data_IF_277289560997
#
_entry.id   IF_277289560997
#
_cell.length_a   1.000
_cell.length_b   1.000
_cell.length_c   1.000
_cell.angle_alpha   90.00
_cell.angle_beta   90.00
_cell.angle_gamma   90.00
#
_symmetry.space_group_name_H-M   'P 1'
#
loop_
_entity.id
_entity.type
_entity.pdbx_description
1 polymer ?
#
# COMPACT_ATOMS: atom_id res chain seq x y z
N UNK A 1 -22.61 -10.06 4.20
CA UNK A 1 -21.30 -10.30 4.05
C UNK A 1 -20.95 -8.78 3.53
N UNK A 2 -21.07 -7.76 3.26
CA UNK A 2 -20.60 -6.57 3.01
C UNK A 2 -20.39 -5.71 4.12
N UNK A 3 -21.10 -5.45 5.24
CA UNK A 3 -20.82 -4.82 6.54
C UNK A 3 -19.42 -5.09 7.33
N UNK A 4 -19.48 -6.41 6.86
CA UNK A 4 -17.60 -7.24 8.14
C UNK A 4 -16.76 -6.54 7.08
N UNK A 5 -16.87 -6.96 6.09
CA UNK A 5 -15.83 -5.68 4.46
C UNK A 5 -15.24 -4.52 5.15
N UNK A 6 -17.22 -3.49 5.38
CA UNK A 6 -16.37 -2.19 5.34
C UNK A 6 -16.10 -2.35 6.80
N UNK A 7 -16.29 -2.89 7.63
CA UNK A 7 -15.61 -2.72 9.29
C UNK A 7 -13.94 -3.03 9.04
N UNK A 8 -14.21 -4.04 8.29
CA UNK A 8 -12.33 -4.17 7.69
C UNK A 8 -11.66 -3.45 6.49
N UNK A 9 -12.45 -2.78 5.69
CA UNK A 9 -11.51 -1.43 5.38
C UNK A 9 -11.35 -0.50 5.98
N UNK A 10 -12.33 -0.39 7.25
CA UNK A 10 -11.84 1.12 8.22
C UNK A 10 -11.03 0.68 9.19
N UNK A 11 -11.04 -0.57 9.35
CA UNK A 11 -9.89 -1.08 10.23
C UNK A 11 -8.30 -1.28 9.75
N UNK A 12 -7.90 -1.09 8.65
CA UNK A 12 -7.06 -1.41 7.57
C UNK A 12 -6.64 -0.05 7.21
N UNK A 13 -7.56 0.89 6.69
CA UNK A 13 -7.24 2.48 6.91
C UNK A 13 -6.47 3.09 8.20
N UNK A 14 -6.96 2.31 9.65
CA UNK A 14 -6.44 2.85 10.58
C UNK A 14 -5.44 2.03 11.07
N UNK A 15 -4.76 1.05 10.25
CA UNK A 15 -3.36 1.00 10.61
C UNK A 15 -1.79 1.65 9.48
N UNK A 16 -2.78 2.45 9.12
CA UNK A 16 -1.68 3.82 8.09
C UNK A 16 -1.85 4.73 8.64
N UNK A 17 -2.47 5.43 9.77
CA UNK A 17 -3.16 6.49 10.43
C UNK A 17 -3.77 7.06 9.72
N UNK A 18 -4.99 6.70 8.51
CA UNK A 18 -6.04 7.45 7.76
C UNK A 18 -7.21 7.30 8.75
N UNK A 19 -7.07 8.65 9.49
CA UNK A 19 -8.45 8.47 10.28
C UNK A 19 -9.37 9.49 9.40
N UNK A 20 -10.37 9.07 9.96
CA UNK A 20 -11.58 10.08 9.22
C UNK A 20 -11.39 10.49 8.03
N UNK A 21 -10.69 9.10 6.94
CA UNK A 21 -10.83 9.84 5.43
C UNK A 21 -9.14 11.08 5.25
N UNK A 22 -8.95 11.21 6.42
CA UNK A 22 -8.01 12.32 6.24
C UNK A 22 -6.04 12.26 6.19
N UNK A 23 -5.60 12.22 6.09
CA UNK A 23 -4.30 12.49 5.52
C UNK A 23 -3.81 13.29 6.72
N UNK A 24 -3.28 13.44 8.14
CA UNK A 24 -2.98 14.64 8.90
C UNK A 24 -1.78 14.69 9.25
N UNK A 25 -0.91 13.91 8.04
CA UNK A 25 0.83 13.88 8.36
C UNK A 25 1.54 15.13 7.64
N UNK A 26 2.46 15.23 7.54
CA UNK A 26 3.24 17.05 7.60
C UNK A 26 3.28 16.84 5.64
N UNK A 27 2.37 17.37 5.35
CA UNK A 27 2.53 18.58 3.90
C UNK A 27 4.02 19.37 3.96
N UNK A 28 5.04 19.69 3.28
CA UNK A 28 6.05 20.52 3.61
C UNK A 28 6.30 22.08 2.78
N UNK A 29 4.69 22.46 2.47
CA UNK A 29 4.48 23.72 1.94
C UNK A 29 3.28 24.45 2.16
N UNK A 30 2.87 24.21 3.79
CA UNK A 30 2.37 25.40 4.35
C UNK A 30 1.26 26.17 4.06
N UNK A 31 0.45 25.20 3.59
CA UNK A 31 -0.73 25.95 3.05
C UNK A 31 -1.69 24.64 2.40
N UNK A 32 -2.60 24.23 3.13
CA UNK A 32 -4.02 23.95 2.83
C UNK A 32 -4.72 23.93 4.21
N UNK A 33 -5.75 24.43 4.30
CA UNK A 33 -6.95 25.04 4.92
C UNK A 33 -8.00 23.85 5.46
N UNK A 34 -8.37 22.72 4.90
CA UNK A 34 -8.98 21.39 5.50
C UNK A 34 -7.76 20.03 4.67
N UNK A 35 -7.99 18.96 5.25
CA UNK A 35 -7.67 17.75 5.08
C UNK A 35 -8.43 17.31 4.05
N UNK A 36 -7.02 16.43 3.22
CA UNK A 36 -7.68 15.73 1.98
C UNK A 36 -8.21 14.50 1.80
N UNK A 37 -9.47 14.65 1.34
CA UNK A 37 -9.63 13.34 1.49
C UNK A 37 -9.73 12.06 -0.13
N UNK A 38 -8.86 10.77 0.55
CA UNK A 38 -8.46 9.71 -0.67
C UNK A 38 -9.75 8.33 -0.74
N UNK A 39 -10.56 8.47 0.16
CA UNK A 39 -11.32 7.54 0.62
C UNK A 39 -11.71 6.55 -0.95
N UNK A 40 -12.14 7.20 -1.71
CA UNK A 40 -12.35 6.93 -3.09
C UNK A 40 -11.29 6.32 -4.05
N UNK A 41 -10.25 6.49 -3.70
CA UNK A 41 -9.01 5.86 -4.37
C UNK A 41 -8.31 4.40 -3.10
N UNK A 42 -8.59 4.94 -1.80
CA UNK A 42 -8.32 3.86 -0.83
C UNK A 42 -8.91 2.44 -1.37
N UNK A 43 -10.44 2.68 -1.52
CA UNK A 43 -11.64 1.92 -1.98
C UNK A 43 -11.71 1.21 -2.90
N UNK A 44 -10.59 1.90 -4.10
CA UNK A 44 -10.43 0.97 -5.18
C UNK A 44 -9.60 0.41 -5.28
N UNK A 45 -8.45 0.75 -4.36
CA UNK A 45 -6.93 -0.05 -4.09
C UNK A 45 -7.54 -1.59 -3.31
N UNK A 46 -8.54 -1.08 -2.47
CA UNK A 46 -8.90 -2.37 -1.82
C UNK A 46 -10.12 -3.46 -2.83
N UNK A 47 -10.69 -2.66 -3.65
CA UNK A 47 -11.56 -3.81 -4.44
C UNK A 47 -10.82 -4.31 -5.70
N UNK A 48 -9.57 -4.01 -6.05
CA UNK A 48 -9.04 -4.32 -6.79
C UNK A 48 -7.86 -5.47 -6.81
N UNK A 49 -8.08 -6.65 -6.78
CA UNK A 49 -7.20 -8.01 -6.61
C UNK A 49 -5.83 -7.54 -6.70
N UNK A 50 -4.73 -7.45 -6.34
CA UNK A 50 -3.30 -8.00 -6.15
C UNK A 50 -3.13 -9.50 -7.44
N UNK A 51 -2.40 -9.26 -8.60
CA UNK A 51 -1.94 -10.56 -9.23
C UNK A 51 -0.42 -10.32 -9.38
N UNK A 52 0.28 -11.30 -8.96
CA UNK A 52 2.03 -11.21 -9.37
C UNK A 52 1.94 -12.00 -10.60
N UNK A 53 3.32 -12.22 -11.24
CA UNK A 53 4.38 -12.49 -12.05
C UNK A 53 5.44 -13.30 -11.86
N UNK A 54 6.09 -12.59 -10.19
CA UNK A 54 7.27 -13.35 -10.18
C UNK A 54 6.67 -14.78 -8.66
N UNK A 55 7.11 -15.77 -8.70
CA UNK A 55 6.80 -16.43 -7.51
C UNK A 55 6.42 -16.20 -6.65
N UNK A 56 7.96 -15.88 -6.01
CA UNK A 56 8.13 -15.71 -4.82
C UNK A 56 7.42 -14.13 -4.22
N UNK A 57 6.73 -13.53 -4.68
CA UNK A 57 5.57 -12.44 -4.69
C UNK A 57 4.48 -12.84 -3.94
N UNK A 58 3.79 -14.15 -3.93
CA UNK A 58 3.15 -14.70 -2.82
C UNK A 58 3.65 -14.86 -1.95
N UNK A 59 4.63 -14.56 -1.21
CA UNK A 59 5.28 -14.38 -0.02
C UNK A 59 4.50 -12.61 0.82
N UNK A 60 4.81 -11.75 -0.36
CA UNK A 60 3.91 -10.38 -0.02
C UNK A 60 2.70 -11.12 0.18
N UNK A 61 2.12 -11.38 -0.97
CA UNK A 61 0.26 -11.68 -0.66
C UNK A 61 0.14 -12.38 0.55
N UNK A 62 0.80 -13.36 0.60
CA UNK A 62 0.85 -13.86 2.42
C UNK A 62 1.08 -13.17 3.24
N UNK A 63 1.47 -11.56 3.39
CA UNK A 63 1.75 -10.82 4.62
C UNK A 63 0.49 -10.08 4.04
N UNK A 64 0.10 -9.57 3.47
CA UNK A 64 -1.14 -8.66 2.75
C UNK A 64 -2.45 -9.33 3.38
N UNK A 65 -2.50 -10.96 3.16
CA UNK A 65 -3.30 -11.56 3.85
C UNK A 65 -3.69 -11.75 4.97
N UNK A 66 -2.21 -11.89 5.76
CA UNK A 66 -2.06 -12.11 7.55
C UNK A 66 -2.94 -10.74 8.42
N UNK A 67 -3.00 -9.56 7.67
CA UNK A 67 -3.86 -8.28 7.90
C UNK A 67 -5.24 -9.05 8.50
N UNK A 68 -5.85 -9.95 7.75
CA UNK A 68 -7.19 -10.45 8.14
C UNK A 68 -7.53 -11.25 9.13
N UNK A 69 -6.70 -11.86 9.46
CA UNK A 69 -6.29 -12.54 11.10
C UNK A 69 -6.23 -11.12 11.93
N UNK A 70 -5.33 -10.42 11.49
CA UNK A 70 -5.13 -9.50 13.21
C UNK A 70 -6.22 -8.81 13.06
N UNK A 71 -7.00 -8.21 12.29
CA UNK A 71 -8.27 -7.77 12.09
C UNK A 71 -9.29 -8.71 13.20
N UNK A 72 -9.25 -10.09 12.97
CA UNK A 72 -10.43 -10.82 13.18
C UNK A 72 -9.77 -11.08 15.20
N UNK A 73 -8.48 -10.94 15.60
CA UNK A 73 -8.20 -10.99 16.59
C UNK A 73 -8.57 -9.64 17.27
N UNK A 74 -8.39 -8.96 16.69
CA UNK A 74 -8.91 -6.95 17.28
C UNK A 74 -10.58 -6.67 17.55
N UNK A 75 -10.90 -7.63 16.42
CA UNK A 75 -12.25 -7.60 17.29
C UNK A 75 -13.21 -8.56 18.26
N UNK A 76 -12.18 -9.37 18.41
CA UNK A 76 -12.53 -10.67 18.98
C UNK A 76 -13.38 -11.77 18.82
N UNK A 77 -13.25 -11.95 17.06
CA UNK A 77 -14.21 -12.84 16.64
C UNK A 77 -13.61 -14.23 16.10
N UNK A 78 -13.83 -15.36 16.54
CA UNK A 78 -13.63 -16.24 16.03
C UNK A 78 -14.31 -17.11 14.20
N UNK A 79 -13.81 -16.22 13.34
CA UNK A 79 -14.03 -16.19 12.01
C UNK A 79 -12.83 -16.80 11.16
N UNK A 80 -13.02 -17.66 10.30
CA UNK A 80 -11.60 -17.73 9.29
C UNK A 80 -11.88 -17.50 7.72
N UNK A 81 -12.80 -16.34 7.32
CA UNK A 81 -13.01 -16.88 6.19
C UNK A 81 -13.60 -15.25 5.47
N UNK A 82 -12.46 -14.75 5.21
CA UNK A 82 -12.72 -13.45 3.63
C UNK A 82 -11.99 -14.73 2.54
N UNK A 83 -13.04 -15.24 1.99
CA UNK A 83 -12.30 -15.88 0.72
C UNK A 83 -12.54 -15.21 -0.41
N UNK A 84 -11.79 -14.04 -0.73
CA UNK A 84 -10.75 -13.39 -1.06
C UNK A 84 -9.38 -12.90 -1.59
N UNK A 85 -9.07 -12.79 -2.91
CA UNK A 85 -7.58 -12.39 -2.87
C UNK A 85 -6.83 -11.09 -2.33
N UNK A 86 -5.84 -11.75 -2.14
CA UNK A 86 -5.30 -9.97 -1.68
C UNK A 86 -5.49 -8.94 -2.34
N UNK A 87 -6.04 -7.58 -2.13
CA UNK A 87 -6.38 -6.89 -2.29
C UNK A 87 -5.19 -5.70 -2.96
N UNK A 88 -4.88 -5.03 -3.72
CA UNK A 88 -3.91 -3.78 -3.87
C UNK A 88 -3.59 -3.22 -2.21
N UNK A 89 -4.65 -2.86 -1.93
CA UNK A 89 -4.49 -2.13 -0.71
C UNK A 89 -4.00 -2.91 0.17
N UNK A 90 -4.55 -4.08 0.37
CA UNK A 90 -3.96 -4.91 1.53
C UNK A 90 -2.19 -4.84 1.53
N UNK A 91 -1.78 -5.37 0.64
CA UNK A 91 -0.34 -5.56 0.14
C UNK A 91 0.78 -4.78 0.59
N UNK A 92 -0.05 -3.37 0.33
CA UNK A 92 0.43 -2.09 0.27
C UNK A 92 0.96 -1.76 2.14
N UNK A 93 -0.68 -1.97 2.26
CA UNK A 93 -0.03 -1.52 3.94
C UNK A 93 0.69 -2.77 4.54
N UNK A 94 0.50 -4.29 4.16
CA UNK A 94 1.24 -5.11 5.08
C UNK A 94 2.65 -4.41 4.45
N UNK A 95 3.40 -3.95 3.27
CA UNK A 95 4.08 -3.76 3.29
C UNK A 95 4.62 -2.65 4.20
N UNK A 96 3.67 -1.59 4.07
CA UNK A 96 4.27 -0.43 5.05
C UNK A 96 4.68 -0.92 6.33
N UNK A 97 3.62 -1.85 7.23
CA UNK A 97 3.48 -2.25 8.71
C UNK A 97 5.03 -2.94 8.54
N UNK A 98 5.21 -3.98 7.99
CA UNK A 98 6.63 -4.59 7.64
C UNK A 98 7.92 -3.99 7.88
N UNK A 99 7.75 -3.21 6.53
CA UNK A 99 8.83 -1.91 6.49
C UNK A 99 9.26 -1.44 7.86
N UNK A 100 8.05 -0.72 8.76
CA UNK A 100 8.28 -0.04 9.38
C UNK A 100 8.38 -0.62 11.01
N UNK A 101 7.73 -2.10 10.86
CA UNK A 101 8.06 -2.37 12.52
C UNK A 101 9.27 -3.47 12.29
N UNK A 102 10.20 -4.24 11.55
CA UNK A 102 11.24 -4.82 11.01
C UNK A 102 12.41 -3.89 10.49
N UNK A 103 12.27 -3.08 9.99
CA UNK A 103 13.55 -2.26 9.53
C UNK A 103 14.05 -1.14 9.87
N UNK A 104 13.06 -0.05 9.82
CA UNK A 104 13.42 1.68 10.01
C UNK A 104 12.40 2.04 11.38
N UNK A 105 11.58 1.39 11.71
CA UNK A 105 10.46 2.24 12.68
C UNK A 105 11.16 2.14 14.33
N UNK A 106 10.53 2.78 15.25
CA UNK A 106 10.83 3.08 16.61
C UNK A 106 9.36 1.96 17.10
N UNK A 107 9.85 0.55 17.45
CA UNK A 107 8.88 -0.68 18.12
C UNK A 107 7.98 0.36 19.33
N UNK A 108 8.34 1.25 19.68
CA UNK A 108 7.46 2.49 20.55
C UNK A 108 6.81 3.47 19.99
N UNK A 109 7.04 3.61 18.55
CA UNK A 109 6.46 4.72 17.74
C UNK A 109 6.16 4.16 16.44
N UNK A 110 5.55 3.20 16.23
CA UNK A 110 5.44 3.07 14.46
C UNK A 110 4.74 4.19 13.85
N UNK A 111 5.31 4.43 12.76
CA UNK A 111 5.13 5.11 11.68
C UNK A 111 4.73 4.46 10.04
N UNK A 112 4.25 3.27 9.57
CA UNK A 112 3.59 2.72 8.75
C UNK A 112 3.14 4.18 7.27
N UNK A 113 2.63 4.87 7.70
CA UNK A 113 1.79 5.96 6.79
C UNK A 113 2.59 6.41 6.32
N UNK A 114 3.85 6.53 6.65
CA UNK A 114 5.05 7.06 5.76
C UNK A 114 5.70 6.22 4.49
N UNK A 115 5.34 4.88 4.93
CA UNK A 115 6.18 3.87 3.83
C UNK A 115 5.04 3.60 3.10
N UNK A 116 3.47 3.85 3.59
CA UNK A 116 2.48 3.61 2.74
C UNK A 116 2.15 5.01 1.55
N UNK A 117 2.68 6.15 2.36
CA UNK A 117 2.35 7.46 1.31
C UNK A 117 3.54 7.29 -0.07
N UNK A 118 4.91 6.98 0.66
CA UNK A 118 5.82 7.08 0.14
C UNK A 118 5.80 6.31 -1.10
N UNK A 119 4.74 4.71 -1.19
CA UNK A 119 4.66 3.94 -2.21
C UNK A 119 3.81 4.49 -2.75
N UNK A 120 2.32 5.13 -2.84
CA UNK A 120 1.27 6.12 -3.78
C UNK A 120 2.14 7.01 -4.14
N UNK A 121 2.58 7.85 -3.49
CA UNK A 121 3.66 8.43 -4.38
C UNK A 121 4.46 8.35 -5.07
N UNK A 122 5.47 7.11 -5.46
CA UNK A 122 6.01 6.81 -6.22
C UNK A 122 5.02 6.23 -7.42
N UNK A 123 4.01 5.54 -7.34
CA UNK A 123 2.98 5.14 -8.22
C UNK A 123 2.53 6.39 -8.90
N UNK A 124 2.80 7.28 -8.32
CA UNK A 124 1.98 8.45 -9.03
C UNK A 124 -0.02 8.80 -8.48
N UNK A 125 -0.21 7.90 -7.67
CA UNK A 125 -1.83 7.69 -7.15
C UNK A 125 -1.74 8.86 -6.22
N UNK A 126 -1.11 9.69 -5.31
CA UNK A 126 -0.94 10.87 -4.28
C UNK A 126 -1.65 12.02 -5.13
N UNK A 127 -1.95 12.06 -6.62
CA UNK A 127 -2.76 13.42 -7.13
C UNK A 127 -4.19 12.97 -6.92
N UNK A 128 -4.59 11.79 -6.23
CA UNK A 128 -5.77 11.44 -6.61
C UNK A 128 -6.78 11.12 -5.51
N UNK A 129 -7.03 12.73 -4.80
CA UNK A 129 -8.18 12.81 -4.06
C UNK A 129 -9.51 12.63 -4.86
N UNK A 130 -10.73 12.38 -3.46
CA UNK A 130 -11.52 12.60 -3.70
C UNK A 130 -12.19 13.74 -5.08
N UNK A 131 -11.55 14.71 -5.09
CA UNK A 131 -11.88 15.94 -6.22
C UNK A 131 -11.97 15.77 -7.54
N UNK A 132 -10.23 15.20 -7.68
CA UNK A 132 -9.05 14.36 -8.90
C UNK A 132 -9.78 13.04 -9.54
N UNK A 133 -10.16 12.10 -8.44
CA UNK A 133 -10.14 11.06 -8.82
C UNK A 133 -10.68 10.31 -10.09
N UNK A 134 -9.42 9.69 -10.95
CA UNK A 134 -10.12 9.18 -12.18
C UNK A 134 -9.77 7.44 -12.31
N UNK A 135 -10.57 6.89 -12.10
CA UNK A 135 -10.53 5.38 -12.09
C UNK A 135 -10.04 4.74 -13.35
N UNK A 136 -10.56 5.23 -14.48
CA UNK A 136 -9.34 4.69 -15.76
C UNK A 136 -7.96 4.39 -15.02
N UNK A 137 -7.31 6.10 -14.99
CA UNK A 137 -5.92 6.10 -14.96
C UNK A 137 -5.42 5.61 -13.82
N UNK A 138 -6.59 5.35 -12.99
CA UNK A 138 -5.85 4.60 -11.43
C UNK A 138 -5.75 3.04 -11.50
N UNK A 139 -6.74 2.43 -12.61
CA UNK A 139 -6.66 1.13 -13.23
C UNK A 139 -5.27 1.04 -14.03
N UNK A 140 -4.99 1.79 -15.06
CA UNK A 140 -3.81 1.99 -15.96
C UNK A 140 -2.59 1.99 -14.81
N UNK A 141 -2.73 2.98 -13.87
CA UNK A 141 -1.10 2.58 -13.07
C UNK A 141 -1.19 1.13 -12.45
N UNK A 142 -1.69 0.87 -12.13
CA UNK A 142 -2.18 -0.75 -10.94
C UNK A 142 -1.38 -1.67 -12.19
N UNK A 143 -2.24 -1.75 -13.57
CA UNK A 143 -2.22 -2.80 -13.99
C UNK A 143 -0.78 -2.74 -14.63
N UNK A 144 -0.20 -1.72 -15.25
CA UNK A 144 1.02 -1.19 -15.47
C UNK A 144 2.48 -1.54 -14.44
N UNK A 145 2.04 -1.11 -13.35
CA UNK A 145 2.87 -2.15 -11.94
C UNK A 145 2.65 -3.46 -11.74
N UNK A 146 1.48 -3.66 -12.07
CA UNK A 146 1.03 -5.47 -11.22
C UNK A 146 1.59 -6.10 -12.56
N UNK A 147 1.52 -5.82 -14.22
CA UNK A 147 2.03 -6.67 -15.31
C UNK A 147 3.59 -6.56 -15.22
N UNK A 148 4.04 -5.47 -14.55
CA UNK A 148 5.38 -5.18 -14.57
C UNK A 148 5.95 -4.77 -16.00
N UNK A 149 5.18 -3.76 -16.52
CA UNK A 149 5.56 -2.50 -17.29
C UNK A 149 6.08 -1.41 -16.96
N UNK A 150 6.44 -1.51 -16.35
CA UNK A 150 7.07 0.15 -15.69
C UNK A 150 8.13 0.03 -16.25
N UNK A 151 8.92 0.75 -15.63
CA UNK A 151 11.01 1.20 -16.27
C UNK A 151 11.75 0.01 -15.59
N UNK A 152 13.35 -0.25 -15.86
CA UNK A 152 14.56 -1.10 -15.50
C UNK A 152 14.51 -0.28 -14.20
N UNK A 153 14.84 0.41 -13.74
CA UNK A 153 15.02 1.10 -12.90
C UNK A 153 13.84 1.44 -11.58
N UNK A 154 12.53 0.63 -12.06
CA UNK A 154 11.29 0.54 -10.76
C UNK A 154 10.65 2.31 -10.88
N UNK A 155 10.67 2.91 -11.90
CA UNK A 155 10.24 4.02 -11.89
C UNK A 155 8.75 3.45 -12.57
N UNK A 156 7.69 4.23 -11.92
CA UNK A 156 5.96 3.83 -12.39
C UNK A 156 5.65 2.40 -11.36
N UNK A 157 6.66 1.97 -10.58
CA UNK A 157 6.16 1.15 -9.34
C UNK A 157 6.24 1.50 -8.20
N UNK A 158 5.85 0.98 -6.84
CA UNK A 158 6.07 1.66 -5.26
C UNK A 158 7.73 2.10 -4.80
N UNK A 159 8.49 1.31 -5.92
CA UNK A 159 9.62 1.28 -4.80
C UNK A 159 11.13 1.69 -6.73
N UNK A 160 10.67 2.85 -7.35
CA UNK A 160 12.03 3.47 -7.82
C UNK A 160 13.22 3.25 -7.13
N UNK A 161 14.48 3.04 -8.13
CA UNK A 161 15.76 3.07 -7.82
C UNK A 161 16.31 4.25 -8.28
N UNK A 162 17.29 5.31 -7.63
CA UNK A 162 17.77 6.13 -8.10
C UNK A 162 18.97 5.80 -9.04
N UNK A 163 19.50 4.18 -8.69
CA UNK A 163 21.19 3.95 -9.37
C UNK A 163 20.40 3.02 -9.89
N UNK A 164 20.61 2.48 -10.84
CA UNK A 164 20.19 0.67 -11.48
C UNK A 164 21.17 -0.02 -11.27
N UNK A 165 20.87 -1.13 -9.79
CA UNK A 165 21.75 -2.22 -9.31
C UNK A 165 21.17 -3.31 -10.14
N UNK A 166 19.87 -3.13 -10.68
CA UNK A 166 19.44 -4.46 -11.52
C UNK A 166 17.74 -3.77 -11.81
N UNK A 167 17.56 -4.62 -13.25
CA UNK A 167 16.56 -4.77 -13.76
C UNK A 167 15.25 -4.99 -12.64
N UNK A 168 14.79 -3.96 -12.01
CA UNK A 168 13.59 -4.16 -11.06
C UNK A 168 12.17 -5.00 -11.52
N UNK A 169 12.13 -5.16 -12.59
CA UNK A 169 11.09 -5.95 -13.51
C UNK A 169 11.49 -7.57 -13.51
N UNK A 170 12.72 -7.68 -13.26
CA UNK A 170 13.13 -9.34 -13.18
C UNK A 170 13.29 -9.77 -11.99
N UNK A 171 13.00 -8.89 -10.10
CA UNK A 171 13.70 -9.25 -9.44
C UNK A 171 12.05 -9.03 -8.47
N UNK A 172 11.98 -10.04 -7.66
CA UNK A 172 10.74 -10.27 -6.37
C UNK A 172 10.64 -8.58 -5.65
N UNK A 173 9.49 -8.11 -5.55
CA UNK A 173 9.18 -6.99 -4.60
C UNK A 173 9.63 -6.38 -3.72
N UNK A 174 9.94 -8.00 -3.17
CA UNK A 174 10.85 -7.43 -1.77
C UNK A 174 12.50 -7.43 -1.65
N UNK A 175 12.73 -7.70 -2.74
CA UNK A 175 14.01 -7.19 -3.43
C UNK A 175 14.17 -5.77 -3.76
N UNK A 176 12.92 -5.55 -4.32
CA UNK A 176 12.83 -3.93 -4.30
C UNK A 176 12.65 -3.02 -3.50
N UNK A 177 12.36 -3.93 -2.38
CA UNK A 177 12.16 -2.96 -1.30
C UNK A 177 13.54 -2.74 -0.61
N UNK A 178 14.17 -4.13 -0.34
CA UNK A 178 15.17 -3.98 0.42
C UNK A 178 16.37 -2.77 0.04
N UNK A 179 16.45 -2.72 -1.53
CA UNK A 179 16.88 -1.70 -2.36
C UNK A 179 16.69 -0.22 -2.27
N UNK A 180 15.43 0.00 -2.24
CA UNK A 180 14.24 0.76 -2.31
C UNK A 180 14.71 1.41 -0.53
N UNK A 181 14.82 0.67 0.52
CA UNK A 181 15.57 1.41 1.66
C UNK A 181 16.48 1.59 2.20
N UNK A 182 17.17 1.21 1.25
CA UNK A 182 18.99 0.98 1.50
C UNK A 182 19.24 2.66 0.66
N UNK A 183 18.17 3.06 -0.51
CA UNK A 183 18.98 4.37 -1.04
C UNK A 183 18.19 5.48 -0.68
N UNK A 184 17.09 5.57 -0.06
CA UNK A 184 16.36 6.74 1.02
C UNK A 184 15.79 7.12 2.36
N UNK A 185 16.59 5.57 3.27
CA UNK A 185 16.47 5.87 5.02
C UNK A 185 17.77 5.52 4.89
#
# INVERSE_FOLDING_TARGET
>A
MTLMWDIYFDWLLKEVNFIDGFDRGRVPSGRRLYPIDYTILMRKLHETDFKWVLERDENRVKDGLALRSDFFDDIEITTTAFIRECSVLELLVGLAIRVDEEYIGDPMNPHPEIFFWDMIHNLGLDVMDNNHFNEVKCDEIIDIWMKREFESDGNGSPFPLKNDIFDSREVEIWRQVMAYLSENY
#
